data_IF_218991842520
#
_entry.id   IF_218991842520
#
_cell.length_a   1.000
_cell.length_b   1.000
_cell.length_c   1.000
_cell.angle_alpha   90.00
_cell.angle_beta   90.00
_cell.angle_gamma   90.00
#
_symmetry.space_group_name_H-M   'P 1'
#
loop_
_entity.id
_entity.type
_entity.pdbx_description
1 polymer ?
#
# COMPACT_ATOMS: atom_id res chain seq x y z
N UNK A 1 -12.89 9.58 -20.99
CA UNK A 1 -11.79 9.06 -20.67
C UNK A 1 -11.50 8.14 -22.30
N UNK A 2 -10.54 8.20 -23.38
CA UNK A 2 -10.32 6.85 -24.18
C UNK A 2 -9.46 6.41 -23.25
N UNK A 3 -10.13 4.20 -23.38
CA UNK A 3 -9.67 3.26 -23.02
C UNK A 3 -8.07 3.20 -23.05
N UNK A 4 -7.38 3.29 -24.10
CA UNK A 4 -5.73 2.88 -24.51
C UNK A 4 -5.60 4.46 -22.94
N UNK A 5 -6.35 5.38 -22.98
CA UNK A 5 -5.33 6.42 -21.86
C UNK A 5 -5.68 5.97 -20.16
N UNK A 6 -7.11 5.27 -19.94
CA UNK A 6 -6.97 4.62 -18.90
C UNK A 6 -6.22 3.35 -18.09
N UNK A 7 -6.26 2.79 -19.43
CA UNK A 7 -5.05 1.51 -19.70
C UNK A 7 -3.67 1.94 -18.84
N UNK A 8 -3.06 2.84 -19.82
CA UNK A 8 -1.26 3.41 -19.68
C UNK A 8 -1.84 3.84 -18.27
N UNK A 9 -3.12 4.69 -17.55
CA UNK A 9 -2.55 5.06 -16.27
C UNK A 9 -2.48 4.17 -15.35
N UNK A 10 -3.58 3.40 -15.23
CA UNK A 10 -3.61 2.21 -14.50
C UNK A 10 -1.85 1.36 -14.74
N UNK A 11 -1.20 1.26 -15.79
CA UNK A 11 -0.21 0.54 -15.87
C UNK A 11 1.11 1.62 -14.89
N UNK A 12 0.76 2.49 -15.42
CA UNK A 12 1.74 3.37 -14.62
C UNK A 12 1.99 3.50 -13.49
N UNK A 13 0.68 4.08 -12.80
CA UNK A 13 0.19 3.28 -11.27
C UNK A 13 0.94 2.33 -10.81
N UNK A 14 0.52 0.75 -11.17
CA UNK A 14 0.96 -0.40 -11.25
C UNK A 14 2.22 -0.24 -10.98
N UNK A 15 3.36 0.06 -11.70
CA UNK A 15 4.89 0.42 -12.08
C UNK A 15 5.26 1.49 -10.42
N UNK A 16 4.32 2.48 -10.39
CA UNK A 16 4.56 3.29 -9.13
C UNK A 16 4.82 2.18 -7.72
N UNK A 17 3.27 1.49 -7.56
CA UNK A 17 3.09 0.81 -6.39
C UNK A 17 4.25 -0.39 -6.53
N UNK A 18 4.88 -1.38 -7.32
CA UNK A 18 5.57 -2.13 -7.54
C UNK A 18 7.21 -1.71 -6.84
N UNK A 19 7.06 -0.30 -7.79
CA UNK A 19 8.45 0.39 -7.00
C UNK A 19 8.52 0.81 -5.69
N UNK A 20 7.42 1.40 -4.82
CA UNK A 20 7.49 1.93 -3.56
C UNK A 20 7.22 0.71 -2.73
N UNK A 21 6.23 -0.58 -3.34
CA UNK A 21 6.48 -1.70 -2.33
C UNK A 21 8.23 -2.29 -2.25
N UNK A 22 9.07 -2.11 -3.34
CA UNK A 22 10.57 -2.49 -3.06
C UNK A 22 11.34 -1.48 -2.12
N UNK A 23 10.80 -0.68 -1.73
CA UNK A 23 11.85 0.24 -0.79
C UNK A 23 10.46 0.06 0.62
N UNK A 24 9.44 -0.10 0.95
CA UNK A 24 9.05 -0.36 1.81
C UNK A 24 9.38 -2.07 2.61
N UNK A 25 9.55 -3.18 1.39
CA UNK A 25 10.47 -3.84 1.78
C UNK A 25 11.68 -3.82 2.70
N UNK A 26 12.42 -2.91 2.14
CA UNK A 26 13.88 -2.61 2.82
C UNK A 26 13.82 -2.00 3.96
N UNK A 27 12.91 -1.26 3.72
CA UNK A 27 12.54 -0.35 5.61
C UNK A 27 11.91 -1.19 6.13
N UNK A 28 10.55 -2.10 5.83
CA UNK A 28 10.62 -3.22 6.61
C UNK A 28 11.74 -4.00 7.07
N UNK A 29 12.41 -4.69 6.26
CA UNK A 29 13.43 -5.74 7.01
C UNK A 29 14.21 -4.95 7.88
N UNK A 30 14.86 -3.63 7.85
CA UNK A 30 15.16 -2.40 8.92
C UNK A 30 14.48 -2.65 10.01
N UNK A 31 13.46 -2.24 10.19
CA UNK A 31 12.44 -2.23 11.13
C UNK A 31 12.26 -3.42 11.72
N UNK A 32 12.23 -4.49 11.57
CA UNK A 32 12.32 -6.11 11.88
C UNK A 32 13.62 -6.02 13.14
N UNK A 33 14.28 -5.87 12.39
CA UNK A 33 15.97 -5.72 13.56
C UNK A 33 16.13 -5.12 14.89
N UNK A 34 15.08 -4.33 14.78
CA UNK A 34 15.16 -3.19 15.89
C UNK A 34 14.69 -3.62 17.18
N UNK A 35 14.57 -3.19 18.19
CA UNK A 35 14.34 -4.09 19.62
C UNK A 35 13.35 -3.09 20.16
N UNK A 36 12.15 -2.86 20.12
CA UNK A 36 10.91 -2.13 20.24
C UNK A 36 10.32 -1.87 21.87
N UNK A 37 11.21 -3.26 22.04
CA UNK A 37 10.82 -3.27 24.22
C UNK A 37 11.94 -2.76 24.86
N UNK A 38 13.06 -1.58 24.06
CA UNK A 38 13.85 -0.81 24.75
C UNK A 38 13.37 0.41 25.59
N UNK A 39 13.39 0.89 26.70
CA UNK A 39 12.71 2.18 27.28
C UNK A 39 13.02 2.98 26.44
N UNK A 40 14.06 3.32 25.81
CA UNK A 40 14.26 4.46 25.04
C UNK A 40 14.83 4.21 23.73
N UNK A 41 14.25 4.45 22.47
CA UNK A 41 14.47 4.45 21.26
C UNK A 41 16.16 5.25 20.98
N UNK A 42 16.99 4.84 20.14
CA UNK A 42 17.18 6.15 20.11
C UNK A 42 17.29 6.84 18.83
N UNK A 43 17.69 7.84 18.45
CA UNK A 43 17.19 8.89 17.22
C UNK A 43 17.81 8.00 15.99
N UNK A 44 18.53 7.05 15.21
CA UNK A 44 18.44 6.21 14.41
C UNK A 44 17.73 5.60 14.37
N UNK A 45 17.00 4.62 15.46
CA UNK A 45 15.71 3.35 15.55
C UNK A 45 14.71 4.25 15.18
N UNK A 46 14.34 5.45 15.49
CA UNK A 46 13.20 6.36 15.22
C UNK A 46 13.37 6.75 14.01
N UNK A 47 14.47 7.09 12.98
CA UNK A 47 14.72 7.52 11.34
C UNK A 47 14.38 6.32 11.04
N UNK A 48 14.63 4.90 11.43
CA UNK A 48 14.20 3.78 10.51
C UNK A 48 12.61 3.48 10.45
N UNK A 49 12.01 3.91 11.93
CA UNK A 49 10.71 3.70 11.96
C UNK A 49 10.07 4.96 11.02
N UNK A 50 10.07 5.95 11.21
CA UNK A 50 9.82 7.39 10.69
C UNK A 50 9.73 7.03 9.08
N UNK A 51 10.94 6.72 8.42
CA UNK A 51 11.11 5.97 7.27
C UNK A 51 9.88 4.72 7.08
N UNK A 52 10.06 3.84 7.58
CA UNK A 52 8.82 2.75 7.13
C UNK A 52 7.53 3.17 7.13
N UNK A 53 6.77 4.23 8.65
CA UNK A 53 6.01 4.87 8.28
C UNK A 53 5.38 5.23 6.61
N UNK A 54 6.73 6.51 6.66
CA UNK A 54 6.31 6.74 4.93
C UNK A 54 6.24 6.14 4.64
N UNK A 55 6.80 5.13 4.02
CA UNK A 55 6.38 4.39 2.74
C UNK A 55 5.65 3.73 3.28
N UNK A 56 4.89 3.10 3.96
CA UNK A 56 3.73 2.30 4.18
C UNK A 56 2.55 3.54 3.89
N UNK A 57 2.59 4.40 4.43
CA UNK A 57 1.63 5.35 4.01
C UNK A 57 1.09 5.49 2.85
N UNK A 58 2.90 5.93 2.32
CA UNK A 58 2.68 6.31 0.67
C UNK A 58 2.07 4.86 -0.01
N UNK A 59 2.65 3.71 0.15
CA UNK A 59 2.27 2.31 -0.09
C UNK A 59 0.77 2.34 -0.08
N UNK A 60 -0.08 2.52 1.04
CA UNK A 60 -1.66 2.72 1.20
C UNK A 60 -2.47 3.91 -0.15
N UNK A 61 -1.56 4.93 0.19
CA UNK A 61 -2.30 5.71 -0.60
C UNK A 61 -2.19 5.63 -2.09
N UNK A 62 -1.29 4.93 -2.28
CA UNK A 62 -1.15 4.43 -4.04
C UNK A 62 -1.53 3.44 -4.43
N UNK A 63 -2.35 2.29 -3.34
CA UNK A 63 -3.01 1.11 -3.88
C UNK A 63 -4.36 1.54 -3.49
N UNK A 64 -5.15 2.53 -2.56
CA UNK A 64 -6.28 2.74 -2.77
C UNK A 64 -6.89 3.99 -3.91
N UNK A 65 -5.82 4.76 -4.02
CA UNK A 65 -6.07 6.12 -4.24
C UNK A 65 -5.79 6.35 -6.10
N UNK A 66 -4.53 5.53 -6.25
CA UNK A 66 -4.35 5.54 -7.91
C UNK A 66 -4.47 3.82 -8.35
N UNK A 67 -3.73 2.62 -7.74
CA UNK A 67 -4.57 1.65 -8.70
C UNK A 67 -6.03 0.61 -8.71
N UNK A 68 -6.65 1.07 -7.18
CA UNK A 68 -7.81 0.44 -7.58
C UNK A 68 -8.42 1.24 -8.07
N UNK A 69 -8.34 2.64 -8.09
CA UNK A 69 -9.60 3.70 -8.83
C UNK A 69 -9.16 3.73 -9.75
N UNK A 70 -8.05 3.34 -10.48
CA UNK A 70 -7.70 3.28 -12.11
C UNK A 70 -8.03 1.92 -12.87
N UNK A 71 -8.31 1.26 -11.96
CA UNK A 71 -8.70 -0.58 -11.96
C UNK A 71 -9.88 -0.64 -12.82
N UNK A 72 -10.44 0.35 -11.18
CA UNK A 72 -12.27 0.64 -11.71
C UNK A 72 -12.38 1.40 -12.83
N UNK A 73 -11.73 2.29 -13.25
CA UNK A 73 -11.97 3.11 -14.56
C UNK A 73 -11.76 1.94 -15.72
N UNK A 74 -10.63 1.84 -15.68
CA UNK A 74 -10.80 0.04 -16.88
C UNK A 74 -11.74 -1.07 -16.92
N UNK A 75 -12.32 -0.79 -15.79
CA UNK A 75 -13.17 -1.60 -15.94
C UNK A 75 -14.74 -1.06 -16.30
N UNK A 76 -14.53 0.15 -16.36
CA UNK A 76 -15.85 0.80 -16.19
C UNK A 76 -17.27 1.02 -14.96
N UNK A 77 -16.31 0.97 -13.95
CA UNK A 77 -16.72 1.16 -12.77
C UNK A 77 -17.27 2.81 -12.44
N UNK A 78 -18.26 2.63 -11.39
CA UNK A 78 -18.29 4.16 -11.21
C UNK A 78 -17.76 4.75 -9.84
N UNK A 79 -16.81 5.20 -10.20
CA UNK A 79 -15.43 6.23 -8.84
C UNK A 79 -16.44 7.51 -8.16
N UNK A 80 -17.40 8.04 -8.74
CA UNK A 80 -17.90 8.46 -7.89
C UNK A 80 -18.00 8.73 -6.16
N UNK A 81 -18.12 7.21 -5.60
CA UNK A 81 -17.80 6.72 -4.02
C UNK A 81 -16.83 5.90 -4.22
N UNK A 82 -15.85 6.37 -3.29
CA UNK A 82 -14.61 6.04 -2.60
C UNK A 82 -14.61 4.89 -1.94
N UNK A 83 -15.96 4.85 -1.39
CA UNK A 83 -16.13 3.28 -0.47
C UNK A 83 -16.47 2.43 -1.28
N UNK A 84 -16.92 2.61 -2.52
CA UNK A 84 -16.60 1.44 -3.57
C UNK A 84 -15.50 0.67 -4.12
N UNK A 85 -14.46 1.62 -4.07
CA UNK A 85 -13.05 0.73 -4.54
C UNK A 85 -12.86 0.27 -3.31
N UNK A 86 -13.02 0.29 -2.17
CA UNK A 86 -12.49 -0.73 -1.65
C UNK A 86 -13.21 -2.16 -1.23
N UNK A 87 -14.56 -1.62 -1.60
CA UNK A 87 -15.97 -2.75 -1.61
C UNK A 87 -15.48 -3.63 -3.35
N UNK A 88 -15.21 -2.73 -4.72
CA UNK A 88 -14.48 -3.87 -5.16
C UNK A 88 -13.39 -4.37 -5.46
N UNK A 89 -12.20 -4.03 -4.15
CA UNK A 89 -11.32 -5.14 -3.75
C UNK A 89 -11.69 -5.66 -3.21
N UNK A 90 -12.22 -6.10 -2.05
CA UNK A 90 -12.53 -7.49 -1.28
C UNK A 90 -13.63 -8.34 -3.01
N UNK A 91 -14.29 -7.85 -3.32
CA UNK A 91 -15.28 -8.23 -4.59
C UNK A 91 -14.43 -9.21 -5.30
N UNK A 92 -13.01 -8.42 -5.84
CA UNK A 92 -12.07 -8.92 -6.60
C UNK A 92 -11.12 -10.28 -5.92
N UNK A 93 -11.13 -10.36 -4.74
CA UNK A 93 -10.22 -11.32 -3.85
C UNK A 93 -9.16 -10.82 -3.46
N UNK A 94 -8.83 -9.51 -3.58
CA UNK A 94 -7.82 -8.51 -2.72
C UNK A 94 -7.66 -8.99 -1.74
N UNK A 95 -8.08 -8.85 -0.69
CA UNK A 95 -8.81 -8.70 0.91
C UNK A 95 -9.90 -9.12 0.72
N UNK A 96 -10.13 -10.12 1.96
CA UNK A 96 -11.20 -10.74 2.42
C UNK A 96 -12.44 -9.75 3.39
N UNK A 97 -11.98 -9.03 3.60
CA UNK A 97 -13.08 -7.81 4.31
C UNK A 97 -12.23 -6.39 3.63
N UNK A 98 -13.14 -5.83 3.34
CA UNK A 98 -12.92 -4.41 2.46
C UNK A 98 -12.26 -3.45 3.66
N UNK A 99 -13.09 -3.68 5.15
CA UNK A 99 -12.94 -2.42 6.24
C UNK A 99 -11.40 -2.78 6.42
N UNK A 100 -10.37 -4.01 6.73
CA UNK A 100 -8.69 -3.81 6.48
C UNK A 100 -8.27 -2.95 5.94
N UNK A 101 -8.73 -2.91 4.40
CA UNK A 101 -7.99 -1.35 3.93
C UNK A 101 -8.59 0.11 4.03
N UNK A 102 -9.78 0.15 5.26
CA UNK A 102 -10.09 1.28 5.76
C UNK A 102 -9.07 1.50 6.59
N UNK A 103 -8.58 0.41 7.70
CA UNK A 103 -7.72 0.57 8.84
C UNK A 103 -6.38 0.59 8.27
N UNK A 104 -6.37 0.10 6.60
CA UNK A 104 -5.03 0.57 6.85
C UNK A 104 -4.71 2.67 6.56
N UNK A 105 -6.09 2.71 6.07
CA UNK A 105 -5.94 3.95 5.64
C UNK A 105 -5.71 4.98 6.77
N UNK A 106 -6.60 4.80 7.84
CA UNK A 106 -7.00 5.05 9.04
C UNK A 106 -5.56 5.04 9.80
N UNK A 107 -4.79 3.89 9.86
CA UNK A 107 -3.42 3.56 10.63
C UNK A 107 -2.67 4.86 10.14
N UNK A 108 -2.77 5.14 8.35
CA UNK A 108 -1.61 6.31 8.29
C UNK A 108 -2.25 7.60 8.39
N UNK A 109 -3.27 8.28 8.38
CA UNK A 109 -4.05 8.86 8.78
C UNK A 109 -3.73 9.51 10.85
N UNK A 110 -3.39 8.87 11.52
CA UNK A 110 -3.40 8.44 12.53
C UNK A 110 -1.62 9.11 12.73
N UNK A 111 -0.51 8.81 12.21
CA UNK A 111 0.61 9.43 11.87
C UNK A 111 0.59 10.90 11.39
N UNK A 112 -0.12 11.38 11.13
CA UNK A 112 -0.29 12.77 10.46
C UNK A 112 -0.54 13.63 11.99
N UNK A 113 -1.75 13.16 12.81
CA UNK A 113 -2.26 13.90 14.32
C UNK A 113 -1.96 13.88 15.21
N UNK A 114 -0.95 12.94 16.22
CA UNK A 114 -0.52 12.61 17.07
C UNK A 114 1.06 12.20 17.11
N UNK A 115 1.50 13.95 17.51
CA UNK A 115 3.04 13.70 18.04
C UNK A 115 2.91 14.12 19.50
N UNK A 116 2.26 12.96 20.19
CA UNK A 116 2.35 12.54 21.96
C UNK A 116 3.11 11.40 21.86
N UNK A 117 4.88 11.64 22.50
CA UNK A 117 5.23 10.65 22.48
C UNK A 117 4.81 8.71 22.71
N UNK A 118 4.19 9.04 23.92
CA UNK A 118 3.57 7.77 24.60
C UNK A 118 3.27 6.76 23.62
N UNK A 119 2.32 7.36 22.55
CA UNK A 119 1.08 6.42 21.64
C UNK A 119 2.04 6.08 20.31
N UNK A 120 3.42 6.56 20.15
CA UNK A 120 4.20 6.83 19.03
C UNK A 120 5.08 5.00 19.29
N UNK A 121 5.54 4.94 19.62
CA UNK A 121 6.00 3.38 19.84
C UNK A 121 4.72 1.96 19.36
N UNK A 122 3.65 2.43 19.95
CA UNK A 122 2.83 1.55 19.88
C UNK A 122 2.44 1.64 18.50
N UNK A 123 2.42 2.59 17.90
CA UNK A 123 1.58 2.78 16.34
C UNK A 123 2.99 2.48 15.46
N UNK A 124 4.25 2.62 15.89
CA UNK A 124 5.17 1.67 14.96
C UNK A 124 5.17 0.51 14.88
N UNK A 125 5.11 -0.39 16.38
CA UNK A 125 4.48 -1.64 16.11
C UNK A 125 2.99 -1.86 15.59
N UNK A 126 2.64 -1.55 15.06
CA UNK A 126 0.93 -1.84 14.39
C UNK A 126 1.35 -1.54 12.87
N UNK A 127 2.25 -0.42 12.06
CA UNK A 127 2.80 -0.22 11.10
C UNK A 127 3.81 -1.91 11.06
N UNK A 128 4.30 -2.08 11.65
CA UNK A 128 5.37 -2.98 11.61
C UNK A 128 4.05 -4.79 11.43
N UNK A 129 3.30 -4.33 12.06
CA UNK A 129 2.36 -5.85 12.32
C UNK A 129 1.78 -5.68 10.95
N UNK A 130 1.11 -4.63 10.46
CA UNK A 130 0.04 -4.47 9.19
C UNK A 130 1.20 -4.34 7.71
N UNK A 131 2.40 -4.30 8.04
CA UNK A 131 2.93 -3.82 6.55
C UNK A 131 2.97 -5.20 5.91
N UNK A 132 3.20 -6.49 6.30
CA UNK A 132 3.22 -8.23 5.79
C UNK A 132 1.38 -7.54 4.98
N UNK A 133 0.28 -7.56 5.95
CA UNK A 133 -0.68 -7.60 5.12
C UNK A 133 -0.61 -7.07 3.75
N UNK A 134 -0.56 -5.24 3.95
CA UNK A 134 -0.62 -4.39 2.98
C UNK A 134 0.70 -5.18 1.58
N UNK A 135 1.87 -6.04 1.66
CA UNK A 135 2.05 -6.54 0.96
C UNK A 135 1.59 -7.45 0.47
N UNK A 136 0.57 -8.37 1.01
CA UNK A 136 0.28 -9.62 0.43
C UNK A 136 -1.23 -9.01 -0.44
N UNK A 137 -1.51 -7.76 -0.06
CA UNK A 137 -2.69 -7.11 -0.81
C UNK A 137 -2.14 -6.65 -2.17
N UNK A 138 -1.39 -5.89 -2.26
CA UNK A 138 -0.30 -5.66 -3.14
C UNK A 138 -0.13 -7.17 -4.45
N UNK A 139 0.27 -7.94 -3.45
CA UNK A 139 1.07 -9.16 -4.38
C UNK A 139 -0.21 -10.13 -5.02
N UNK A 140 -1.95 -9.47 -4.63
CA UNK A 140 -2.47 -10.16 -5.25
C UNK A 140 -3.32 -9.01 -6.18
N UNK A 141 -3.19 -8.08 -6.29
CA UNK A 141 -3.38 -7.33 -7.54
C UNK A 141 -2.38 -7.30 -8.79
N UNK A 142 -1.37 -7.31 -8.67
CA UNK A 142 -0.46 -7.88 -9.74
C UNK A 142 -0.49 -9.00 -10.53
N UNK A 143 -1.18 -10.13 -10.26
CA UNK A 143 -1.61 -11.06 -11.31
C UNK A 143 -3.03 -11.08 -11.53
N UNK A 144 -3.73 -10.32 -10.99
CA UNK A 144 -5.02 -10.08 -11.64
C UNK A 144 -4.93 -8.58 -12.80
N UNK A 145 -3.98 -8.19 -12.42
CA UNK A 145 -4.21 -7.38 -14.41
C UNK A 145 -3.06 -7.92 -14.74
N UNK A 146 -2.53 -8.52 -14.70
CA UNK A 146 -1.57 -9.29 -15.63
C UNK A 146 -2.60 -10.45 -16.14
N UNK A 147 -3.43 -11.32 -15.67
CA UNK A 147 -4.15 -12.10 -16.22
C UNK A 147 -5.49 -11.57 -16.99
N UNK A 148 -5.81 -10.22 -17.01
CA UNK A 148 -6.53 -9.49 -17.37
C UNK A 148 -5.94 -8.68 -18.76
N UNK A 149 -4.61 -9.11 -18.85
CA UNK A 149 -3.74 -8.25 -19.77
C UNK A 149 -3.56 -7.24 -20.50
N UNK A 150 -4.25 -6.21 -18.86
CA UNK A 150 -3.55 -4.70 -18.79
C UNK A 150 -2.45 -4.10 -19.70
N UNK A 151 -1.13 -4.87 -18.92
CA UNK A 151 -0.31 -4.12 -18.74
C UNK A 151 0.42 -5.06 -19.68
N UNK A 152 0.16 -5.87 -20.72
CA UNK A 152 1.16 -6.77 -21.95
C UNK A 152 1.98 -5.71 -22.53
N UNK A 153 2.47 -4.51 -22.52
CA UNK A 153 3.69 -3.62 -22.85
C UNK A 153 4.69 -3.78 -21.57
N UNK A 154 5.46 -4.36 -20.93
CA UNK A 154 6.75 -4.78 -20.62
C UNK A 154 7.04 -5.25 -19.57
N UNK A 155 7.10 -6.91 -20.41
CA UNK A 155 8.28 -8.11 -19.99
C UNK A 155 9.47 -7.74 -19.56
N UNK A 156 9.46 -6.85 -18.73
CA UNK A 156 10.98 -6.71 -18.60
C UNK A 156 11.10 -6.48 -16.96
N UNK A 157 10.00 -6.49 -16.47
CA UNK A 157 10.30 -6.48 -15.00
C UNK A 157 9.72 -7.17 -14.21
N UNK A 158 10.73 -7.94 -13.25
CA UNK A 158 10.65 -9.67 -12.78
C UNK A 158 10.82 -10.48 -13.15
N UNK A 159 12.20 -10.77 -12.90
CA UNK A 159 12.83 -12.28 -12.49
C UNK A 159 13.03 -11.84 -11.07
N UNK A 160 12.06 -12.72 -10.02
CA UNK A 160 12.69 -12.83 -8.92
C UNK A 160 14.70 -14.35 -9.13
#
# INVERSE_FOLDING_TARGET
MNTERAIKILCDNIYLLIKNVEWLQKSYNKALKLNLNKENLGEEDLEILETLSNRFGRTVDILINKVLRSLDVVELEDISRKLDIVIRAEKRGFVDDYRLLIALKDLKNEFAHEYIQENLIKKFKEIIEQTPFLMDVVEKVYPYVNIKKYCEQNDKVIKY
#
